data_IF_438346288075
#
_entry.id   IF_438346288075
#
_cell.length_a   1.000
_cell.length_b   1.000
_cell.length_c   1.000
_cell.angle_alpha   90.00
_cell.angle_beta   90.00
_cell.angle_gamma   90.00
#
_symmetry.space_group_name_H-M   'P 1'
#
loop_
_entity.id
_entity.type
_entity.pdbx_description
1 polymer ?
#
# COMPACT_ATOMS: atom_id res chain seq x y z
N UNK A 1 -22.88 29.02 0.57
CA UNK A 1 -23.10 27.86 1.16
C UNK A 1 -21.79 27.36 0.26
N UNK A 2 -20.65 26.05 0.60
CA UNK A 2 -20.03 25.22 -0.08
C UNK A 2 -21.18 24.54 -0.75
N UNK A 3 -20.83 24.01 -2.04
CA UNK A 3 -21.17 23.24 -2.79
C UNK A 3 -20.99 21.35 -2.06
N UNK A 4 -22.54 20.60 -2.08
CA UNK A 4 -22.07 19.44 -2.09
C UNK A 4 -21.77 19.14 -2.97
N UNK A 5 -20.43 18.82 -2.49
CA UNK A 5 -19.49 17.70 -3.89
C UNK A 5 -20.85 16.37 -3.80
N UNK A 6 -20.90 15.83 -4.67
CA UNK A 6 -22.25 14.70 -4.69
C UNK A 6 -21.41 13.42 -4.89
N UNK A 7 -20.59 13.45 -3.42
CA UNK A 7 -19.74 11.91 -3.30
C UNK A 7 -20.41 10.81 -2.78
N UNK A 8 -21.58 10.23 -4.04
CA UNK A 8 -22.04 9.11 -3.94
C UNK A 8 -23.57 9.30 -2.88
N UNK A 9 -23.04 7.84 -2.84
CA UNK A 9 -24.36 7.32 -1.29
C UNK A 9 -23.24 6.39 -0.25
N UNK A 10 -23.33 7.01 0.76
CA UNK A 10 -22.75 6.53 2.06
C UNK A 10 -23.32 4.75 1.49
N UNK A 11 -22.34 4.01 1.45
CA UNK A 11 -22.33 2.76 1.96
C UNK A 11 -21.61 1.92 3.41
N UNK A 12 -22.49 0.92 3.63
CA UNK A 12 -22.35 -0.10 4.70
C UNK A 12 -21.16 -0.68 4.60
N UNK A 13 -19.76 -0.81 4.98
CA UNK A 13 -18.71 -2.31 4.91
C UNK A 13 -19.17 -3.10 5.59
N UNK A 14 -18.59 -4.40 5.56
CA UNK A 14 -18.72 -5.66 6.65
C UNK A 14 -17.48 -5.48 7.11
N UNK A 15 -17.21 -6.14 7.97
CA UNK A 15 -15.95 -6.92 8.75
C UNK A 15 -15.46 -7.74 7.51
N UNK A 16 -15.35 -8.12 6.69
CA UNK A 16 -15.18 -8.85 5.81
C UNK A 16 -14.01 -8.03 4.81
N UNK A 17 -14.63 -6.56 4.49
CA UNK A 17 -14.57 -5.31 4.07
C UNK A 17 -12.88 -5.04 4.51
N UNK A 18 -13.24 -4.81 5.70
CA UNK A 18 -12.52 -3.85 6.82
C UNK A 18 -10.89 -5.49 6.73
N UNK A 19 -11.13 -6.59 6.53
CA UNK A 19 -10.47 -7.73 6.46
C UNK A 19 -9.41 -7.76 5.07
N UNK A 20 -10.11 -7.29 3.92
CA UNK A 20 -9.80 -6.83 2.73
C UNK A 20 -8.66 -5.99 2.94
N UNK A 21 -8.72 -4.67 3.15
CA UNK A 21 -8.05 -3.61 3.29
C UNK A 21 -6.95 -4.37 4.36
N UNK A 22 -6.93 -4.82 4.75
CA UNK A 22 -5.69 -5.24 6.07
C UNK A 22 -4.82 -6.60 5.39
N UNK A 23 -5.25 -7.35 4.60
CA UNK A 23 -4.69 -8.19 3.92
C UNK A 23 -4.38 -7.45 2.25
N UNK A 24 -5.02 -6.20 2.05
CA UNK A 24 -4.00 -6.06 0.64
C UNK A 24 -3.03 -5.21 0.73
N UNK A 25 -3.26 -4.21 2.68
CA UNK A 25 -1.83 -3.39 2.71
C UNK A 25 -0.52 -4.14 2.70
N UNK A 26 -0.94 -5.66 3.76
CA UNK A 26 -0.06 -6.42 3.73
C UNK A 26 0.85 -7.02 2.62
N UNK A 27 -0.24 -7.73 1.93
CA UNK A 27 -0.08 -7.75 0.68
C UNK A 27 0.93 -7.05 -0.48
N UNK A 28 0.27 -5.99 -0.30
CA UNK A 28 1.12 -4.55 -0.93
C UNK A 28 2.65 -4.60 -0.26
N UNK A 29 2.91 -4.56 0.66
CA UNK A 29 4.02 -4.66 1.43
C UNK A 29 4.96 -5.68 0.89
N UNK A 30 4.47 -6.95 1.00
CA UNK A 30 5.34 -8.10 0.60
C UNK A 30 5.54 -7.80 -1.04
N UNK A 31 4.82 -7.73 -1.48
CA UNK A 31 4.74 -7.86 -3.06
C UNK A 31 5.98 -6.59 -3.31
N UNK A 32 5.96 -5.88 -3.14
CA UNK A 32 7.03 -4.10 -2.71
C UNK A 32 8.06 -5.22 -2.58
N UNK A 33 8.77 -5.69 -1.33
CA UNK A 33 9.59 -6.09 -1.49
C UNK A 33 10.44 -6.93 -1.83
N UNK A 34 9.72 -7.73 -2.34
CA UNK A 34 9.82 -8.70 -3.83
C UNK A 34 10.35 -8.20 -4.73
N UNK A 35 9.72 -7.25 -5.12
CA UNK A 35 9.86 -6.84 -6.71
C UNK A 35 8.58 -7.39 -7.57
N UNK A 36 7.85 -7.72 -7.15
CA UNK A 36 7.10 -8.76 -7.70
C UNK A 36 5.86 -7.68 -8.18
N UNK A 37 5.74 -7.38 -9.69
CA UNK A 37 4.81 -6.47 -9.84
C UNK A 37 3.66 -7.51 -10.95
N UNK A 38 3.96 -9.12 -10.80
CA UNK A 38 2.32 -9.58 -11.14
C UNK A 38 1.71 -9.84 -10.19
N UNK A 39 2.54 -9.85 -8.75
CA UNK A 39 1.58 -10.02 -7.63
C UNK A 39 1.01 -8.21 -7.29
N UNK A 40 1.33 -7.29 -7.34
CA UNK A 40 1.25 -5.71 -7.04
C UNK A 40 0.25 -5.65 -7.91
N UNK A 41 0.04 -6.17 -10.03
CA UNK A 41 -0.94 -5.74 -10.66
C UNK A 41 -2.40 -6.75 -9.90
N UNK A 42 -2.79 -7.57 -9.16
CA UNK A 42 -4.01 -8.24 -8.88
C UNK A 42 -3.83 -7.58 -7.32
N UNK A 43 -3.65 -6.58 -6.82
CA UNK A 43 -3.53 -5.91 -5.64
C UNK A 43 -4.62 -4.32 -6.00
N UNK A 44 -3.89 -3.27 -6.73
CA UNK A 44 -3.97 -2.67 -6.91
C UNK A 44 -4.54 -1.74 -8.51
N UNK A 45 -5.13 -0.94 -8.91
CA UNK A 45 -5.43 -0.56 -10.12
C UNK A 45 -4.35 0.13 -10.78
N UNK A 46 -4.50 0.10 -12.53
CA UNK A 46 -3.60 0.24 -13.15
C UNK A 46 -2.53 1.63 -13.24
N UNK A 47 -3.28 2.84 -12.90
CA UNK A 47 -2.91 3.79 -12.10
C UNK A 47 -1.78 3.36 -11.15
N UNK A 48 -2.17 3.02 -10.21
CA UNK A 48 -1.22 2.71 -8.42
C UNK A 48 -0.08 1.73 -9.00
N UNK A 49 -0.47 0.70 -10.21
CA UNK A 49 0.86 0.21 -10.96
C UNK A 49 1.51 0.27 -11.50
N UNK A 50 1.23 1.44 -12.29
CA UNK A 50 2.43 2.42 -12.86
C UNK A 50 3.05 3.12 -12.13
N UNK A 51 2.54 3.76 -10.79
CA UNK A 51 3.49 4.72 -10.09
C UNK A 51 4.48 3.65 -9.04
N UNK A 52 4.09 2.39 -9.05
CA UNK A 52 5.08 1.15 -8.30
C UNK A 52 6.15 0.82 -9.26
N UNK A 53 5.19 0.40 -10.39
CA UNK A 53 6.91 0.44 -11.42
C UNK A 53 7.62 1.37 -11.83
N UNK A 54 6.95 2.63 -11.49
CA UNK A 54 8.39 3.59 -11.84
C UNK A 54 9.30 3.47 -10.86
N UNK A 55 9.02 3.05 -9.72
CA UNK A 55 9.64 3.26 -8.47
C UNK A 55 11.12 2.14 -7.91
N UNK A 56 9.75 0.37 -8.60
CA UNK A 56 10.78 -0.20 -8.74
C UNK A 56 11.99 -0.60 -9.63
N UNK A 57 11.70 0.23 -11.10
CA UNK A 57 12.64 0.43 -12.23
C UNK A 57 13.67 1.66 -11.71
N UNK A 58 13.15 2.52 -10.70
CA UNK A 58 14.15 3.53 -10.49
C UNK A 58 15.18 2.63 -9.29
N UNK A 59 14.74 1.91 -8.40
CA UNK A 59 15.32 1.20 -7.42
C UNK A 59 16.26 0.36 -8.25
N UNK A 60 15.80 -0.92 -9.44
CA UNK A 60 16.61 -1.38 -10.25
C UNK A 60 17.58 -0.89 -10.59
N UNK A 61 17.47 0.44 -11.23
CA UNK A 61 18.24 1.01 -12.12
C UNK A 61 19.63 1.86 -10.65
N UNK A 62 19.44 1.87 -9.88
CA UNK A 62 20.38 2.46 -8.85
C UNK A 62 21.20 1.33 -8.38
N UNK A 63 20.59 -0.05 -8.54
CA UNK A 63 21.31 -1.42 -8.25
C UNK A 63 21.09 -1.55 -6.90
N UNK A 64 19.03 -1.10 -6.06
CA UNK A 64 19.28 -0.99 -5.31
C UNK A 64 18.11 -1.57 -4.21
N UNK A 65 17.43 -1.88 -3.95
CA UNK A 65 15.80 -2.80 -3.61
C UNK A 65 15.48 -2.64 -2.29
N UNK A 66 13.95 -1.88 -2.03
CA UNK A 66 13.61 -1.36 -0.48
C UNK A 66 12.96 -2.44 -0.06
N UNK A 67 13.28 -3.04 1.31
CA UNK A 67 12.60 -3.69 1.52
C UNK A 67 11.98 -3.66 2.90
N UNK A 68 10.34 -3.70 3.19
CA UNK A 68 9.70 -3.72 4.03
C UNK A 68 9.32 -4.81 4.36
N UNK A 69 9.47 -5.41 6.00
CA UNK A 69 9.45 -7.10 6.63
C UNK A 69 8.77 -6.41 8.26
N UNK A 70 8.22 -7.40 8.54
CA UNK A 70 7.69 -7.24 9.83
C UNK A 70 6.38 -6.26 9.92
N UNK A 71 5.92 -6.04 8.97
CA UNK A 71 4.44 -5.19 8.96
C UNK A 71 3.57 -5.57 10.24
N UNK A 72 3.36 -4.66 10.76
CA UNK A 72 2.53 -4.80 11.86
C UNK A 72 1.26 -3.60 11.56
N UNK A 73 0.09 -3.61 11.54
CA UNK A 73 -0.93 -2.71 11.80
C UNK A 73 -1.11 -2.37 13.08
N UNK A 74 -0.66 -1.01 13.54
CA UNK A 74 -1.13 -0.17 14.84
C UNK A 74 -2.69 -0.34 14.77
N UNK A 75 -3.31 0.76 13.85
CA UNK A 75 -4.15 1.35 13.79
C UNK A 75 -4.99 1.28 12.38
N UNK A 76 -6.16 0.82 12.45
CA UNK A 76 -6.89 0.82 11.04
C UNK A 76 -8.28 1.33 11.48
N UNK A 77 -8.33 2.44 10.79
CA UNK A 77 -9.49 3.44 10.95
C UNK A 77 -10.21 3.83 9.78
N UNK A 78 -11.88 2.97 9.62
CA UNK A 78 -12.42 3.60 8.27
C UNK A 78 -12.80 4.81 8.08
N UNK A 79 -12.57 5.66 7.31
CA UNK A 79 -12.82 7.05 6.97
C UNK A 79 -13.88 7.08 6.73
N UNK A 80 -14.75 7.00 5.23
CA UNK A 80 -15.33 7.47 4.08
C UNK A 80 -15.70 6.05 3.77
N UNK A 81 -16.81 5.44 2.92
CA UNK A 81 -17.09 4.64 2.10
C UNK A 81 -18.49 5.57 1.18
N UNK A 82 -18.04 5.01 0.07
CA UNK A 82 -19.35 5.57 -1.14
C UNK A 82 -19.46 5.12 -2.26
N UNK A 83 -20.92 4.60 -2.74
CA UNK A 83 -20.95 4.16 -4.28
C UNK A 83 -20.83 5.56 -5.19
N UNK A 84 -19.72 5.68 -6.58
CA UNK A 84 -19.37 6.63 -7.69
C UNK A 84 -19.81 5.95 -8.67
N UNK A 85 -20.67 6.08 -9.40
CA UNK A 85 -21.26 5.63 -10.70
C UNK A 85 -21.55 3.59 -10.92
N UNK A 86 -21.05 2.91 -11.54
CA UNK A 86 -20.67 1.60 -10.85
C UNK A 86 -19.19 1.20 -10.14
N UNK A 87 -18.90 1.82 -9.32
CA UNK A 87 -17.98 1.39 -8.04
C UNK A 87 -17.86 1.99 -7.10
N UNK A 88 -17.45 1.45 -6.15
CA UNK A 88 -17.39 1.65 -4.98
C UNK A 88 -16.34 1.78 -3.88
N UNK A 89 -15.98 2.89 -3.52
CA UNK A 89 -14.70 3.23 -2.77
C UNK A 89 -15.29 3.33 -1.73
N UNK A 90 -13.54 3.38 -0.45
CA UNK A 90 -13.51 3.21 0.80
C UNK A 90 -12.21 3.67 1.36
N UNK A 91 -11.77 4.96 2.07
CA UNK A 91 -10.89 5.44 2.34
C UNK A 91 -10.45 4.96 3.81
N UNK A 92 -9.53 4.50 4.31
CA UNK A 92 -9.31 4.13 5.46
C UNK A 92 -7.89 4.70 5.91
N UNK A 93 -7.56 5.55 7.12
CA UNK A 93 -6.59 5.87 7.99
C UNK A 93 -5.92 4.51 8.42
N UNK A 94 -5.06 4.54 7.79
CA UNK A 94 -3.87 3.42 8.71
C UNK A 94 -2.50 3.61 8.97
N UNK A 95 -2.45 3.13 10.55
CA UNK A 95 -1.00 3.42 11.34
C UNK A 95 -0.31 1.91 11.03
N UNK A 96 0.82 2.19 10.64
CA UNK A 96 1.44 0.85 11.16
C UNK A 96 2.87 0.53 10.79
N UNK A 97 3.42 0.04 11.57
CA UNK A 97 4.96 -0.52 11.65
C UNK A 97 6.02 -1.82 10.74
N UNK A 98 6.96 -1.22 10.24
CA UNK A 98 7.52 -2.25 9.68
C UNK A 98 9.17 -1.74 9.86
N UNK A 99 10.29 -3.17 9.39
CA UNK A 99 11.54 -2.82 9.45
C UNK A 99 11.57 -2.28 8.07
N UNK A 100 12.38 -1.05 7.61
CA UNK A 100 12.52 -0.45 6.68
C UNK A 100 13.85 0.01 5.75
N UNK A 101 14.02 -0.40 5.54
CA UNK A 101 15.57 -0.35 4.53
C UNK A 101 15.83 -0.32 3.01
N UNK A 102 16.79 -0.20 2.46
CA UNK A 102 17.42 -0.24 1.46
C UNK A 102 18.56 -0.88 1.53
N UNK A 103 18.96 -1.89 0.44
CA UNK A 103 19.72 -2.93 0.33
C UNK A 103 20.57 -2.78 -0.88
N UNK A 104 21.52 -3.03 -0.94
CA UNK A 104 22.39 -3.19 -2.39
C UNK A 104 22.14 -4.63 -3.42
N UNK A 105 21.88 -4.77 -4.54
CA UNK A 105 21.60 -5.81 -5.10
C UNK A 105 22.99 -6.55 -5.32
N UNK A 106 22.96 -7.97 -5.48
CA UNK A 106 24.38 -8.17 -5.52
C UNK A 106 24.99 -8.35 -4.21
N UNK A 107 24.61 -7.88 -2.88
CA UNK A 107 25.66 -8.34 -2.17
C UNK A 107 24.41 -8.98 -1.00
N UNK A 108 25.04 -9.60 -0.03
CA UNK A 108 24.53 -10.67 0.87
C UNK A 108 24.88 -9.26 2.38
N UNK A 109 23.73 -10.13 3.14
CA UNK A 109 23.90 -9.68 4.52
C UNK A 109 25.27 -9.82 5.17
N UNK A 110 25.87 -9.29 5.97
CA UNK A 110 27.76 -8.95 6.40
C UNK A 110 28.47 -8.29 4.98
N UNK A 111 28.15 -8.05 4.18
CA UNK A 111 29.19 -7.36 3.04
C UNK A 111 29.18 -5.55 3.92
N UNK A 112 30.19 -5.02 3.71
CA UNK A 112 30.67 -3.81 3.90
C UNK A 112 29.55 -2.46 3.59
N UNK A 113 28.63 -2.72 1.95
CA UNK A 113 28.03 -2.17 1.49
C UNK A 113 26.87 -2.81 1.03
N UNK A 114 26.14 -3.49 1.63
CA UNK A 114 25.33 -4.53 1.63
C UNK A 114 23.71 -3.12 2.13
N UNK A 115 24.03 -2.66 3.20
CA UNK A 115 22.76 -1.95 3.50
C UNK A 115 23.58 -0.40 3.07
N UNK A 116 22.22 0.89 2.13
CA UNK A 116 22.40 1.66 1.40
C UNK A 116 21.71 2.86 2.35
N UNK A 117 20.69 2.17 3.12
CA UNK A 117 20.00 3.34 3.75
C UNK A 117 18.84 2.50 4.56
N UNK A 118 18.33 3.26 5.87
CA UNK A 118 17.37 2.42 6.66
C UNK A 118 17.98 1.69 7.78
N UNK A 119 17.36 0.72 8.79
CA UNK A 119 17.87 -0.03 9.64
C UNK A 119 17.31 -1.25 9.86
N UNK A 120 17.57 -2.58 9.75
CA UNK A 120 17.20 -3.56 9.38
C UNK A 120 16.83 -4.30 11.11
N UNK A 121 16.78 -3.45 11.99
CA UNK A 121 16.62 -4.03 13.06
C UNK A 121 15.47 -2.58 14.29
N UNK A 122 15.67 -2.05 13.31
CA UNK A 122 14.43 -1.11 14.13
C UNK A 122 13.60 -0.45 13.02
N UNK A 123 12.39 -0.64 14.14
CA UNK A 123 10.64 -0.50 13.19
C UNK A 123 10.67 0.87 13.16
N UNK A 124 10.10 1.32 11.94
CA UNK A 124 9.73 2.80 11.42
C UNK A 124 8.13 2.61 11.54
N UNK A 125 7.54 3.35 12.10
CA UNK A 125 5.67 4.18 11.70
C UNK A 125 5.88 4.70 10.57
N UNK A 126 4.60 4.68 9.81
CA UNK A 126 3.81 5.03 8.78
C UNK A 126 2.42 5.67 9.49
N UNK A 127 2.19 6.73 8.77
CA UNK A 127 0.47 6.75 8.91
C UNK A 127 -0.11 7.62 7.49
N UNK A 128 -1.09 6.70 6.96
CA UNK A 128 -1.11 7.02 5.68
C UNK A 128 -3.15 6.90 5.59
N UNK A 129 -3.54 7.29 4.85
CA UNK A 129 -4.34 7.00 4.05
C UNK A 129 -4.90 6.43 2.48
N UNK A 130 -5.40 5.43 2.57
CA UNK A 130 -5.33 4.10 1.66
C UNK A 130 -6.84 4.58 0.89
N UNK A 131 -7.07 4.82 0.04
CA UNK A 131 -8.04 4.41 -0.85
C UNK A 131 -8.54 3.35 -1.82
N UNK A 132 -9.21 2.74 -1.63
CA UNK A 132 -9.78 1.25 -2.28
C UNK A 132 -10.49 1.09 -3.36
N UNK A 133 -10.77 0.40 -3.92
CA UNK A 133 -12.11 1.08 -5.19
C UNK A 133 -12.49 -0.61 -5.53
N UNK A 134 -13.65 -1.12 -5.80
CA UNK A 134 -14.00 -2.27 -6.27
C UNK A 134 -15.30 -2.21 -6.89
N UNK A 135 -15.77 -2.70 -7.94
CA UNK A 135 -17.27 -3.15 -8.40
C UNK A 135 -17.95 -3.73 -7.28
N UNK A 136 -19.01 -3.54 -7.28
CA UNK A 136 -20.57 -4.12 -6.55
C UNK A 136 -19.74 -5.73 -6.34
N UNK A 137 -19.68 -6.48 -5.62
CA UNK A 137 -19.26 -7.63 -5.34
C UNK A 137 -18.30 -8.19 -5.54
N UNK A 138 -17.09 -7.37 -6.38
CA UNK A 138 -16.39 -7.55 -6.90
C UNK A 138 -14.92 -7.17 -5.56
N UNK A 139 -13.44 -8.19 -6.29
CA UNK A 139 -12.31 -7.82 -5.15
C UNK A 139 -12.00 -6.40 -4.99
N UNK A 140 -11.16 -5.39 -3.80
CA UNK A 140 -10.99 -4.81 -3.61
C UNK A 140 -9.40 -4.92 -4.43
N UNK A 141 -9.60 -3.30 -4.95
CA UNK A 141 -8.16 -2.66 -5.64
C UNK A 141 -8.08 -1.71 -4.77
N UNK A 142 -6.62 -1.46 -4.31
CA UNK A 142 -5.68 -0.45 -3.88
C UNK A 142 -5.77 1.07 -5.11
N UNK A 143 -6.30 1.86 -4.99
CA UNK A 143 -6.39 3.16 -5.69
C UNK A 143 -5.69 4.36 -5.75
N UNK A 144 -5.67 4.60 -4.34
CA UNK A 144 -4.64 5.87 -3.66
C UNK A 144 -3.84 4.98 -2.27
N UNK A 145 -2.59 6.03 -2.24
CA UNK A 145 -2.07 6.33 -0.82
C UNK A 145 -1.81 7.95 -0.55
N UNK A 146 -1.88 8.19 0.39
CA UNK A 146 -1.35 9.22 0.88
C UNK A 146 -1.11 9.22 2.40
N UNK A 147 0.28 10.22 2.44
CA UNK A 147 1.14 10.14 3.27
C UNK A 147 0.40 11.23 4.44
N UNK A 148 0.30 11.17 5.89
CA UNK A 148 -0.67 11.75 6.75
C UNK A 148 0.96 13.05 7.40
#
# INVERSE_FOLDING_TARGET
APARRDRGRDINLSDADLNAFQQIHAAVQEAWSASDLGRLRRLMTPEMLSYFSEELTRNASQGTQNIVTDVELLKGDLSESWDEGDLQYATAYMRWRALDYVVRLGRSPGDPDYLVSGDPRTPVEAEEVWTFVRRPGGTWLLSAIQQV
#
